data_IF_763477837192
#
_entry.id   IF_763477837192
#
_cell.length_a   1.000
_cell.length_b   1.000
_cell.length_c   1.000
_cell.angle_alpha   90.00
_cell.angle_beta   90.00
_cell.angle_gamma   90.00
#
_symmetry.space_group_name_H-M   'P 1'
#
loop_
_entity.id
_entity.type
_entity.pdbx_description
1 polymer ?
#
# COMPACT_ATOMS: atom_id res chain seq x y z
N UNK A 1 6.56 -9.40 15.03
CA UNK A 1 7.62 -8.72 14.56
C UNK A 1 8.56 -8.76 12.97
N UNK A 2 8.77 -7.91 12.66
CA UNK A 2 9.28 -7.60 11.75
C UNK A 2 9.47 -8.83 11.14
N UNK A 3 9.56 -8.88 9.38
CA UNK A 3 10.16 -9.95 8.61
C UNK A 3 11.92 -9.75 8.40
N UNK A 4 12.66 -9.84 8.58
CA UNK A 4 14.12 -9.19 8.41
C UNK A 4 14.26 -9.02 6.87
N UNK A 5 14.98 -7.43 6.99
CA UNK A 5 15.30 -7.18 5.34
C UNK A 5 14.03 -5.77 5.34
N UNK A 6 13.00 -5.82 5.97
CA UNK A 6 11.85 -4.41 5.73
C UNK A 6 12.04 -3.50 7.04
N UNK A 7 12.30 -2.13 5.94
CA UNK A 7 11.63 -1.19 7.20
C UNK A 7 10.16 -0.78 8.04
N UNK A 8 10.08 -1.07 8.76
CA UNK A 8 8.94 -0.64 9.81
C UNK A 8 8.47 0.03 9.32
N UNK A 9 6.97 0.06 8.42
CA UNK A 9 6.01 1.19 8.46
C UNK A 9 4.70 1.40 9.69
N UNK A 10 4.45 2.46 9.58
CA UNK A 10 3.13 2.76 10.39
C UNK A 10 2.50 3.91 9.65
N UNK A 11 1.32 3.74 9.96
CA UNK A 11 -0.53 4.55 9.52
C UNK A 11 -0.98 5.68 10.66
N UNK A 12 -0.35 6.78 10.55
CA UNK A 12 -1.10 7.48 12.02
C UNK A 12 -2.02 7.84 11.98
N UNK A 13 -2.96 7.96 10.51
CA UNK A 13 -3.88 8.60 10.17
C UNK A 13 -4.83 7.42 10.01
N UNK A 14 -4.67 6.61 10.73
CA UNK A 14 -5.31 5.28 9.94
C UNK A 14 -7.02 5.41 10.13
N UNK A 15 -6.87 5.96 11.42
CA UNK A 15 -8.23 5.99 12.18
C UNK A 15 -9.25 7.61 11.94
N UNK A 16 -8.78 8.43 11.21
CA UNK A 16 -8.92 10.02 10.40
C UNK A 16 -9.68 9.20 9.17
N UNK A 17 -10.98 10.29 8.54
CA UNK A 17 -11.94 9.70 7.52
C UNK A 17 -10.92 11.17 6.70
N UNK A 18 -11.36 11.04 5.51
CA UNK A 18 -10.75 11.54 4.72
C UNK A 18 -10.94 12.60 5.02
N UNK A 19 -12.48 13.19 5.03
CA UNK A 19 -12.76 14.35 5.51
C UNK A 19 -12.31 15.42 6.56
N UNK A 20 -11.88 14.98 7.44
CA UNK A 20 -11.17 15.40 8.22
C UNK A 20 -9.83 15.57 8.05
N UNK A 21 -8.81 14.90 7.62
CA UNK A 21 -7.60 15.53 7.16
C UNK A 21 -7.72 16.00 6.04
N UNK A 22 -8.84 16.61 5.19
CA UNK A 22 -9.17 17.31 4.04
C UNK A 22 -9.35 18.75 4.86
N UNK A 23 -10.34 18.57 5.86
CA UNK A 23 -10.31 20.21 6.16
C UNK A 23 -9.44 20.71 7.43
N UNK A 24 -8.71 19.77 7.95
CA UNK A 24 -7.43 20.13 8.61
C UNK A 24 -6.46 20.64 7.65
N UNK A 25 -6.03 19.99 6.42
CA UNK A 25 -5.13 20.23 5.13
C UNK A 25 -5.59 22.18 4.87
N UNK A 26 -6.76 21.98 4.85
CA UNK A 26 -7.43 23.30 4.41
C UNK A 26 -7.31 24.20 4.96
N UNK A 27 -7.92 24.12 6.24
CA UNK A 27 -7.75 25.33 7.52
C UNK A 27 -6.11 25.31 7.96
N UNK A 28 -5.43 24.84 7.36
CA UNK A 28 -3.64 24.91 7.79
C UNK A 28 -2.99 25.78 6.82
N UNK A 29 -3.86 25.60 5.42
CA UNK A 29 -3.19 26.33 3.97
C UNK A 29 -2.32 25.57 3.34
N UNK A 30 -2.66 24.17 3.35
CA UNK A 30 -2.06 23.13 2.71
C UNK A 30 -1.76 22.66 1.48
N UNK A 31 -1.35 23.24 0.38
CA UNK A 31 -1.42 22.86 -0.77
C UNK A 31 -2.07 21.45 -0.99
N UNK A 32 -3.30 21.40 -1.43
CA UNK A 32 -3.55 20.21 -2.37
C UNK A 32 -3.00 19.26 -3.30
N UNK A 33 -2.85 18.24 -3.87
CA UNK A 33 -2.84 17.51 -5.19
C UNK A 33 -4.47 17.79 -6.24
N UNK A 34 -4.00 18.89 -6.76
CA UNK A 34 -5.35 19.25 -8.01
C UNK A 34 -5.17 18.27 -9.18
N UNK A 35 -4.22 17.24 -9.81
CA UNK A 35 -4.39 16.41 -10.75
C UNK A 35 -4.90 14.63 -10.02
N UNK A 36 -5.55 14.19 -11.14
CA UNK A 36 -5.68 13.01 -10.33
C UNK A 36 -4.84 12.11 -11.28
N UNK A 37 -4.38 10.59 -11.22
CA UNK A 37 -3.90 10.20 -11.95
C UNK A 37 -4.87 9.36 -12.94
N UNK A 38 -4.57 9.34 -14.10
CA UNK A 38 -5.18 9.20 -15.49
C UNK A 38 -6.06 7.83 -15.24
N UNK A 39 -5.08 6.68 -14.80
CA UNK A 39 -5.12 5.26 -14.23
C UNK A 39 -6.05 5.03 -12.96
N UNK A 40 -6.71 5.81 -11.85
CA UNK A 40 -7.11 5.85 -10.73
C UNK A 40 -8.26 5.23 -11.27
N UNK A 41 -8.99 5.65 -12.23
CA UNK A 41 -10.96 5.51 -12.05
C UNK A 41 -11.26 3.81 -12.39
N UNK A 42 -11.74 3.91 -12.20
CA UNK A 42 -12.95 2.57 -12.48
C UNK A 42 -12.16 1.49 -11.79
N UNK A 43 -12.02 1.29 -10.48
CA UNK A 43 -10.79 0.61 -9.90
C UNK A 43 -11.36 -0.09 -9.06
N UNK A 44 -11.63 -1.57 -8.31
CA UNK A 44 -12.56 -2.15 -7.43
C UNK A 44 -12.15 -1.35 -5.99
N UNK A 45 -11.24 -0.64 -5.54
CA UNK A 45 -11.18 0.37 -4.32
C UNK A 45 -11.98 1.73 -4.50
N UNK A 46 -12.13 2.06 -5.83
CA UNK A 46 -13.69 3.04 -5.97
C UNK A 46 -14.81 2.30 -5.54
N UNK A 47 -15.19 1.73 -5.97
CA UNK A 47 -16.79 1.11 -5.75
C UNK A 47 -16.61 0.70 -4.21
N UNK A 48 -15.40 -0.14 -3.51
CA UNK A 48 -15.70 -0.30 -2.12
C UNK A 48 -15.52 1.37 -1.17
N UNK A 49 -14.95 2.01 -1.28
CA UNK A 49 -14.73 3.91 -1.14
C UNK A 49 -16.44 3.94 -1.14
N UNK A 50 -17.29 3.81 -2.25
CA UNK A 50 -18.36 4.65 -2.54
C UNK A 50 -19.71 3.87 -1.87
N UNK A 51 -19.23 2.26 -1.72
CA UNK A 51 -20.21 1.36 -0.39
C UNK A 51 -19.86 1.94 0.10
N UNK A 52 -18.66 1.94 1.37
CA UNK A 52 -18.61 2.58 2.71
C UNK A 52 -18.89 3.79 3.31
N UNK A 53 -18.86 4.81 2.07
CA UNK A 53 -19.37 6.30 2.38
C UNK A 53 -20.58 6.57 2.21
N UNK A 54 -21.62 5.62 0.80
CA UNK A 54 -22.71 5.13 1.32
C UNK A 54 -23.74 4.66 2.86
N UNK A 55 -22.44 4.02 3.36
CA UNK A 55 -22.99 2.66 4.46
C UNK A 55 -22.75 4.41 5.68
N UNK A 56 -21.85 4.54 5.90
CA UNK A 56 -21.15 5.98 6.55
C UNK A 56 -22.00 6.83 6.80
N UNK A 57 -22.82 7.25 5.44
CA UNK A 57 -23.89 8.27 5.56
C UNK A 57 -25.25 8.20 6.30
N UNK A 58 -25.21 6.62 6.29
CA UNK A 58 -26.68 5.94 7.08
C UNK A 58 -26.92 5.66 8.51
N UNK A 59 -25.34 5.47 9.14
CA UNK A 59 -24.91 4.27 9.93
C UNK A 59 -23.79 5.22 10.41
N UNK A 60 -23.42 6.07 11.38
CA UNK A 60 -22.75 6.69 12.46
C UNK A 60 -21.81 5.72 13.08
N UNK A 61 -20.36 5.51 13.07
CA UNK A 61 -19.47 5.22 13.34
C UNK A 61 -19.34 3.37 12.48
N UNK A 62 -19.26 3.52 11.62
CA UNK A 62 -19.32 1.96 10.57
C UNK A 62 -17.59 1.94 10.38
N UNK A 63 -17.19 3.25 9.82
CA UNK A 63 -15.94 3.37 9.61
C UNK A 63 -14.80 2.80 10.81
N UNK A 64 -15.24 3.36 12.09
CA UNK A 64 -14.55 2.71 13.65
C UNK A 64 -14.69 1.31 13.57
N UNK A 65 -16.00 1.20 13.55
CA UNK A 65 -16.11 -0.74 13.94
C UNK A 65 -15.82 -1.52 12.66
N UNK A 66 -15.60 -0.99 11.42
CA UNK A 66 -14.60 -2.19 10.35
C UNK A 66 -12.66 -2.21 11.26
N UNK A 67 -13.09 -0.94 11.54
CA UNK A 67 -11.57 -0.94 12.06
C UNK A 67 -10.98 -1.94 13.15
N UNK A 68 -11.98 -1.70 14.20
CA UNK A 68 -11.89 -2.46 15.30
C UNK A 68 -12.18 -3.56 15.20
N UNK A 69 -12.89 -3.84 14.18
CA UNK A 69 -12.76 -5.13 14.27
C UNK A 69 -11.95 -5.82 13.32
N UNK A 70 -10.83 -5.42 12.38
CA UNK A 70 -9.65 -5.63 11.74
C UNK A 70 -8.54 -5.69 12.90
N UNK A 71 -8.70 -4.60 13.73
CA UNK A 71 -7.58 -5.03 14.74
C UNK A 71 -7.91 -6.07 15.69
N UNK A 72 -9.27 -6.86 16.16
CA UNK A 72 -9.41 -7.91 16.66
C UNK A 72 -9.21 -8.86 15.60
N UNK A 73 -9.39 -8.76 14.89
CA UNK A 73 -8.82 -10.10 13.74
C UNK A 73 -7.41 -10.47 13.38
N UNK A 74 -6.73 -9.06 13.62
CA UNK A 74 -4.88 -9.25 13.79
C UNK A 74 -4.49 -9.97 15.00
N UNK A 75 -4.97 -9.11 15.47
CA UNK A 75 -4.59 -10.22 17.40
C UNK A 75 -5.07 -11.89 16.80
N UNK A 76 -6.10 -12.18 16.06
CA UNK A 76 -6.58 -13.81 16.35
C UNK A 76 -5.75 -14.28 14.97
N UNK A 77 -5.79 -13.83 14.18
CA UNK A 77 -4.84 -14.58 13.01
C UNK A 77 -3.03 -14.46 13.33
N UNK A 78 -2.95 -13.67 14.25
CA UNK A 78 -1.13 -13.44 14.54
C UNK A 78 -0.64 -13.04 13.49
N UNK A 79 0.72 -12.60 14.09
CA UNK A 79 1.71 -12.94 12.89
C UNK A 79 1.92 -14.32 12.29
N UNK A 80 1.66 -14.65 11.09
CA UNK A 80 2.77 -16.05 10.48
C UNK A 80 4.14 -15.13 10.05
N UNK A 81 5.20 -15.77 10.79
CA UNK A 81 6.46 -15.62 10.13
C UNK A 81 6.68 -15.88 8.66
N UNK A 82 6.58 -15.09 7.72
CA UNK A 82 6.53 -15.83 5.98
C UNK A 82 8.52 -15.44 5.84
N UNK A 83 8.95 -16.62 5.70
CA UNK A 83 10.59 -16.43 5.29
C UNK A 83 10.45 -15.92 4.53
N UNK A 84 11.23 -14.54 4.03
CA UNK A 84 11.76 -14.33 2.61
C UNK A 84 12.79 -14.59 2.90
N UNK A 85 13.77 -14.36 0.88
CA UNK A 85 14.88 -14.59 0.98
C UNK A 85 15.65 -13.26 0.23
N UNK A 86 16.89 -13.19 0.01
CA UNK A 86 16.94 -11.53 -0.53
C UNK A 86 17.16 -12.40 -2.07
N UNK A 87 16.79 -10.89 -2.87
CA UNK A 87 16.95 -10.73 -3.87
C UNK A 87 18.13 -11.04 -4.73
N UNK A 88 18.58 -11.67 -5.74
CA UNK A 88 20.30 -12.13 -6.43
C UNK A 88 20.63 -10.94 -6.79
N UNK A 89 19.48 -9.98 -7.36
CA UNK A 89 20.41 -8.50 -8.18
C UNK A 89 20.51 -7.70 -7.05
N UNK A 90 19.32 -7.14 -6.28
CA UNK A 90 19.43 -6.24 -5.05
C UNK A 90 19.43 -6.12 -4.22
N UNK A 91 19.81 -7.27 -3.17
CA UNK A 91 19.44 -8.10 -2.11
C UNK A 91 18.38 -7.65 -1.22
N UNK A 92 17.26 -7.08 -1.93
CA UNK A 92 15.98 -6.55 -1.59
C UNK A 92 15.34 -7.67 -0.91
N UNK A 93 14.38 -8.00 0.04
CA UNK A 93 13.31 -9.24 0.31
C UNK A 93 12.72 -9.62 -1.02
N UNK A 94 12.71 -11.06 -1.38
CA UNK A 94 11.79 -11.63 -2.56
C UNK A 94 10.56 -12.53 -1.94
N UNK A 95 9.60 -13.44 -2.37
CA UNK A 95 8.73 -14.00 -1.60
C UNK A 95 9.55 -15.42 -2.00
N UNK A 96 9.24 -16.31 -1.19
CA UNK A 96 9.65 -17.77 -1.43
C UNK A 96 10.03 -18.14 -2.69
N UNK A 97 10.44 -18.98 -2.99
CA UNK A 97 10.16 -19.57 -4.87
C UNK A 97 11.02 -19.04 -5.70
N UNK A 98 11.04 -17.52 -5.40
CA UNK A 98 11.85 -16.58 -6.57
C UNK A 98 13.52 -16.11 -6.05
N UNK A 99 13.71 -15.94 -7.23
CA UNK A 99 15.16 -15.46 -7.00
C UNK A 99 15.61 -13.93 -7.66
N UNK A 100 14.41 -13.46 -8.52
CA UNK A 100 14.88 -12.01 -8.46
C UNK A 100 13.76 -11.13 -7.45
N UNK A 101 13.28 -10.39 -7.13
CA UNK A 101 12.28 -9.44 -6.21
C UNK A 101 11.65 -8.65 -7.79
N UNK A 102 10.38 -8.30 -7.48
CA UNK A 102 9.64 -8.29 -8.44
C UNK A 102 9.95 -6.84 -9.24
N UNK A 103 10.38 -6.19 -8.39
CA UNK A 103 10.87 -4.88 -9.28
C UNK A 103 12.20 -4.80 -10.67
N UNK A 104 13.09 -6.10 -9.69
CA UNK A 104 13.82 -5.95 -10.97
C UNK A 104 13.74 -6.85 -12.20
N UNK A 105 12.73 -7.87 -11.69
CA UNK A 105 11.92 -8.71 -12.74
C UNK A 105 11.21 -7.59 -13.47
N UNK A 106 10.44 -6.76 -13.52
CA UNK A 106 9.82 -5.32 -14.57
C UNK A 106 10.87 -4.59 -14.81
N UNK A 107 12.11 -4.26 -14.00
CA UNK A 107 13.27 -3.58 -14.96
C UNK A 107 13.47 -4.27 -16.33
N UNK A 108 13.83 -5.61 -16.09
CA UNK A 108 14.96 -6.34 -17.00
C UNK A 108 13.87 -6.68 -18.29
N UNK A 109 12.64 -7.02 -17.71
CA UNK A 109 11.61 -6.89 -18.95
C UNK A 109 11.25 -5.83 -19.50
N UNK A 110 11.45 -4.65 -19.26
CA UNK A 110 11.37 -3.64 -19.80
C UNK A 110 12.73 -2.80 -20.63
N UNK A 111 14.24 -3.43 -20.32
CA UNK A 111 15.01 -3.52 -21.00
C UNK A 111 15.05 -4.15 -22.52
N UNK A 112 14.56 -5.71 -22.06
CA UNK A 112 14.60 -6.46 -23.41
C UNK A 112 13.47 -5.58 -24.29
N UNK A 113 12.40 -5.13 -23.74
CA UNK A 113 11.47 -4.46 -24.73
C UNK A 113 11.87 -3.66 -25.34
N UNK A 114 12.86 -2.38 -24.71
CA UNK A 114 12.94 -1.12 -24.74
C UNK A 114 14.49 -1.18 -25.64
N UNK A 115 15.31 -2.48 -26.29
CA UNK A 115 16.46 -2.41 -26.75
C UNK A 115 17.76 -1.80 -26.31
N UNK A 116 17.20 -1.31 -25.16
CA UNK A 116 18.57 -0.69 -24.40
C UNK A 116 18.90 -1.67 -23.23
N UNK A 117 20.96 -1.73 -23.29
CA UNK A 117 20.89 -2.82 -22.24
C UNK A 117 21.04 -2.00 -20.62
N UNK A 118 20.49 -2.26 -19.73
CA UNK A 118 19.81 -1.92 -18.48
C UNK A 118 21.12 -2.86 -17.91
N UNK A 119 22.01 -1.75 -17.17
CA UNK A 119 22.42 -2.91 -16.31
C UNK A 119 21.91 -2.46 -14.80
N UNK A 120 20.91 -3.20 -14.06
CA UNK A 120 20.29 -3.13 -12.96
C UNK A 120 21.90 -3.67 -11.81
N UNK A 121 22.63 -2.39 -11.77
CA UNK A 121 23.03 -2.34 -10.81
C UNK A 121 22.63 -2.57 -9.46
N UNK A 122 23.19 -3.09 -8.30
CA UNK A 122 22.50 -3.31 -6.60
C UNK A 122 23.15 -2.18 -6.36
N UNK A 123 22.87 -1.31 -5.22
CA UNK A 123 22.69 -0.49 -4.67
C UNK A 123 24.90 0.17 -4.42
#
# INVERSE_FOLDING_TARGET
MGVGGFVPRVKPLKRLSEREIAMYAYLRGYGFQSVECPFSQDTVRDAVREALELLGSRISGVHDALLNFEDKLLERLGSTGAHVRACRNCGEPTSPGRELCKACEYVLRYAEKSGGGVSVGAP
#
